data_IF_543482426200
#
_entry.id   IF_543482426200
#
_cell.length_a   1.000
_cell.length_b   1.000
_cell.length_c   1.000
_cell.angle_alpha   90.00
_cell.angle_beta   90.00
_cell.angle_gamma   90.00
#
_symmetry.space_group_name_H-M   'P 1'
#
loop_
_entity.id
_entity.type
_entity.pdbx_description
1 polymer ?
#
# COMPACT_ATOMS: atom_id res chain seq x y z
N UNK A 1 9.79 -20.81 -58.83
CA UNK A 1 9.46 -21.51 -57.82
C UNK A 1 9.86 -21.13 -56.00
N UNK A 2 8.99 -21.28 -55.34
CA UNK A 2 9.09 -20.58 -53.92
C UNK A 2 9.96 -21.74 -52.95
N UNK A 3 10.60 -20.72 -52.26
CA UNK A 3 11.36 -21.27 -50.73
C UNK A 3 11.26 -19.94 -49.67
N UNK A 4 10.02 -19.44 -49.57
CA UNK A 4 9.40 -18.75 -48.03
C UNK A 4 9.98 -19.12 -46.98
N UNK A 5 10.85 -18.57 -46.28
CA UNK A 5 11.70 -19.50 -44.99
C UNK A 5 10.65 -19.23 -43.82
N UNK A 6 9.91 -20.31 -42.90
CA UNK A 6 9.33 -19.73 -42.08
C UNK A 6 9.86 -19.07 -40.70
N UNK A 7 9.22 -17.81 -40.36
CA UNK A 7 9.55 -17.09 -39.48
C UNK A 7 9.63 -18.05 -38.34
N UNK A 8 10.09 -18.11 -37.11
CA UNK A 8 9.91 -18.86 -35.81
C UNK A 8 9.40 -18.17 -34.85
N UNK A 9 7.83 -18.06 -34.86
CA UNK A 9 6.39 -17.47 -33.90
C UNK A 9 7.40 -17.46 -32.71
N UNK A 10 8.16 -17.13 -32.10
CA UNK A 10 8.35 -16.79 -30.00
C UNK A 10 7.20 -17.52 -29.65
N UNK A 11 7.58 -18.28 -28.54
CA UNK A 11 6.75 -19.03 -28.13
C UNK A 11 6.47 -18.29 -26.55
N UNK A 12 5.61 -17.62 -26.24
CA UNK A 12 5.39 -16.69 -25.42
C UNK A 12 5.12 -17.69 -23.81
N UNK A 13 6.11 -17.36 -22.72
CA UNK A 13 6.17 -18.33 -21.73
C UNK A 13 5.09 -18.69 -20.93
N UNK A 14 4.54 -20.18 -20.86
CA UNK A 14 3.98 -20.56 -20.32
C UNK A 14 3.53 -19.97 -18.63
N UNK A 15 2.06 -19.32 -18.26
CA UNK A 15 1.89 -18.72 -17.26
C UNK A 15 1.99 -20.00 -15.88
N UNK A 16 2.90 -19.03 -15.00
CA UNK A 16 3.49 -20.12 -13.94
C UNK A 16 1.95 -20.67 -13.32
N UNK A 17 2.06 -22.13 -12.78
CA UNK A 17 0.67 -22.59 -12.67
C UNK A 17 0.10 -21.99 -10.60
N UNK A 18 1.12 -21.32 -10.32
CA UNK A 18 1.16 -20.61 -8.84
C UNK A 18 0.72 -19.10 -8.63
N UNK A 19 0.29 -18.36 -10.15
CA UNK A 19 0.23 -17.24 -10.00
C UNK A 19 -1.51 -17.43 -10.08
N UNK A 20 -1.84 -17.44 -8.65
CA UNK A 20 -3.15 -17.55 -8.51
C UNK A 20 -3.79 -15.68 -9.38
N UNK A 21 -4.47 -16.32 -10.76
CA UNK A 21 -4.77 -15.08 -11.39
C UNK A 21 -6.21 -14.67 -10.84
N UNK A 22 -5.56 -13.09 -10.16
CA UNK A 22 -6.17 -12.19 -9.92
C UNK A 22 -6.91 -11.49 -10.74
N UNK A 23 -8.18 -11.09 -10.58
CA UNK A 23 -8.48 -10.16 -11.81
C UNK A 23 -7.81 -8.66 -11.23
N UNK A 24 -7.59 -7.77 -12.08
CA UNK A 24 -7.25 -6.46 -11.94
C UNK A 24 -7.81 -6.12 -11.37
N UNK A 25 -8.65 -6.12 -10.89
CA UNK A 25 -9.96 -4.94 -10.34
C UNK A 25 -9.62 -5.70 -8.42
N UNK A 26 -9.74 -6.55 -8.34
CA UNK A 26 -9.46 -7.55 -7.27
C UNK A 26 -7.80 -7.06 -6.44
N UNK A 27 -7.22 -7.20 -7.06
CA UNK A 27 -5.45 -6.47 -7.05
C UNK A 27 -5.87 -5.09 -6.61
N UNK A 28 -6.67 -3.98 -7.37
CA UNK A 28 -6.35 -2.54 -7.11
C UNK A 28 -7.49 -2.53 -5.97
N UNK A 29 -8.31 -3.29 -5.70
CA UNK A 29 -9.20 -2.85 -4.41
C UNK A 29 -8.85 -3.46 -3.41
N UNK A 30 -7.41 -4.37 -3.25
CA UNK A 30 -6.61 -4.79 -2.15
C UNK A 30 -5.68 -3.61 -1.75
N UNK A 31 -4.88 -2.85 -3.13
CA UNK A 31 -3.93 -1.72 -2.92
C UNK A 31 -5.13 -0.21 -2.57
N UNK A 32 -6.61 -0.62 -2.72
CA UNK A 32 -7.38 0.96 -1.79
C UNK A 32 -7.33 0.35 -0.22
N UNK A 33 -7.77 -0.76 0.13
CA UNK A 33 -7.32 -0.84 1.27
C UNK A 33 -6.15 -0.62 2.22
N UNK A 34 -5.23 -1.47 1.25
CA UNK A 34 -3.73 -1.11 2.09
C UNK A 34 -3.50 0.67 2.53
N UNK A 35 -4.16 1.60 1.33
CA UNK A 35 -3.80 2.62 1.40
C UNK A 35 -4.59 3.34 2.40
N UNK A 36 -5.84 3.09 2.64
CA UNK A 36 -6.51 3.29 3.56
C UNK A 36 -6.55 3.16 5.54
N UNK A 37 -5.58 1.76 5.03
CA UNK A 37 -5.42 1.27 6.43
C UNK A 37 -6.42 1.49 7.04
N UNK A 38 -6.35 0.92 8.11
CA UNK A 38 -7.29 0.46 9.61
C UNK A 38 -8.22 1.90 9.42
N UNK A 39 -9.66 2.00 9.55
CA UNK A 39 -10.70 3.03 9.33
C UNK A 39 -11.19 2.20 11.19
N UNK A 40 -11.01 3.89 11.54
CA UNK A 40 -11.28 4.22 13.18
C UNK A 40 -13.00 3.93 13.15
N UNK A 41 -13.70 3.81 14.19
CA UNK A 41 -14.86 4.17 14.37
C UNK A 41 -15.15 5.71 14.40
N UNK A 42 -16.52 5.65 13.35
CA UNK A 42 -16.52 7.43 13.12
C UNK A 42 -16.11 7.73 12.39
N UNK A 43 -15.25 7.18 11.25
CA UNK A 43 -14.59 8.00 10.34
C UNK A 43 -15.45 7.28 9.12
N UNK A 44 -15.64 8.75 7.96
CA UNK A 44 -16.61 8.44 7.02
C UNK A 44 -15.72 7.65 5.96
N UNK A 45 -15.93 6.59 5.37
CA UNK A 45 -15.74 5.72 4.21
C UNK A 45 -15.46 6.74 3.25
N UNK A 46 -16.28 7.90 3.27
CA UNK A 46 -16.07 9.28 1.88
C UNK A 46 -15.05 9.67 2.04
N UNK A 47 -14.27 10.10 3.00
CA UNK A 47 -13.07 10.70 3.83
C UNK A 47 -12.13 9.57 3.36
N UNK A 48 -12.20 8.83 3.82
CA UNK A 48 -11.08 7.43 3.35
C UNK A 48 -10.93 7.14 2.15
N UNK A 49 -12.02 7.28 1.18
CA UNK A 49 -11.43 7.02 -0.73
C UNK A 49 -11.29 8.49 -1.14
N UNK A 50 -11.82 10.04 -0.42
CA UNK A 50 -11.22 10.65 -0.85
C UNK A 50 -9.40 11.06 -0.39
N UNK A 51 -8.95 10.46 0.39
CA UNK A 51 -7.63 10.53 0.51
C UNK A 51 -6.91 9.33 -0.15
N UNK A 52 -7.45 8.28 -0.49
CA UNK A 52 -6.85 7.35 -1.03
C UNK A 52 -6.56 7.79 -2.37
N UNK A 53 -7.80 8.67 -3.33
CA UNK A 53 -7.42 9.23 -4.55
C UNK A 53 -6.72 10.13 -4.28
N UNK A 54 -6.10 11.50 -3.53
CA UNK A 54 -5.40 12.19 -3.47
C UNK A 54 -3.83 11.59 -3.51
N UNK A 55 -3.98 10.52 -2.74
CA UNK A 55 -2.63 9.68 -2.52
C UNK A 55 -2.13 9.29 -3.82
N UNK A 56 -2.99 8.48 -4.52
CA UNK A 56 -2.82 7.79 -5.84
C UNK A 56 -3.08 8.63 -7.32
N UNK A 57 -3.02 9.70 -6.75
CA UNK A 57 -3.47 10.76 -8.15
C UNK A 57 -4.23 10.10 -8.96
N UNK A 58 -5.94 9.86 -8.44
CA UNK A 58 -7.09 9.25 -9.38
C UNK A 58 -7.71 9.64 -8.66
N UNK A 59 -9.16 10.08 -10.07
CA UNK A 59 -10.08 10.73 -9.47
C UNK A 59 -11.05 10.10 -8.18
N UNK A 60 -11.80 10.77 -7.90
CA UNK A 60 -12.34 10.20 -6.48
C UNK A 60 -13.32 9.00 -6.48
N UNK A 61 -14.24 9.16 -7.99
CA UNK A 61 -15.10 8.63 -8.81
C UNK A 61 -14.40 7.26 -9.50
N UNK A 62 -13.37 7.34 -9.57
CA UNK A 62 -12.91 6.15 -10.10
C UNK A 62 -12.45 5.31 -9.14
N UNK A 63 -11.78 5.90 -8.07
CA UNK A 63 -11.69 4.86 -6.88
C UNK A 63 -12.81 4.43 -6.17
N UNK A 64 -14.09 5.14 -6.24
CA UNK A 64 -15.29 4.35 -5.52
C UNK A 64 -15.70 3.48 -6.26
N UNK A 65 -15.90 3.56 -7.76
CA UNK A 65 -16.30 2.62 -8.89
C UNK A 65 -15.18 1.22 -8.77
N UNK A 66 -13.72 1.15 -8.11
CA UNK A 66 -13.22 -0.06 -7.88
C UNK A 66 -13.16 -0.61 -6.19
N UNK A 67 -13.79 0.55 -5.61
CA UNK A 67 -13.98 0.19 -3.89
C UNK A 67 -15.70 -0.84 -3.88
N UNK A 68 -16.24 -0.37 -5.16
CA UNK A 68 -17.82 -1.31 -4.77
C UNK A 68 -17.87 -1.86 -6.00
N UNK A 69 -17.03 -2.25 -6.75
CA UNK A 69 -16.79 -3.24 -7.82
C UNK A 69 -17.69 -2.57 -8.74
N UNK A 70 -17.94 -1.57 -8.97
CA UNK A 70 -18.64 -0.92 -10.51
C UNK A 70 -17.78 -1.32 -11.58
N UNK A 71 -16.10 -1.21 -11.49
CA UNK A 71 -15.42 -0.72 -12.15
C UNK A 71 -14.99 -2.21 -13.20
N UNK A 72 -15.39 -2.43 -14.28
CA UNK A 72 -15.01 -3.37 -15.23
C UNK A 72 -13.88 -3.77 -15.55
N UNK A 73 -12.79 -2.87 -15.66
CA UNK A 73 -11.62 -2.81 -15.82
C UNK A 73 -10.79 -2.25 -15.48
N UNK A 74 -9.22 -1.97 -14.78
CA UNK A 74 -8.49 -1.44 -14.66
C UNK A 74 -7.04 -0.98 -15.35
N UNK A 75 -7.32 0.01 -15.61
CA UNK A 75 -5.48 -0.10 -16.59
C UNK A 75 -4.54 -0.50 -15.67
N UNK A 76 -3.42 -0.41 -16.34
CA UNK A 76 -1.70 -0.79 -15.81
C UNK A 76 -1.41 0.45 -15.28
N UNK A 77 -1.90 1.98 -15.37
CA UNK A 77 -1.22 3.27 -15.24
C UNK A 77 -1.82 3.41 -13.99
N UNK A 78 -3.31 2.84 -13.54
CA UNK A 78 -4.09 3.21 -12.77
C UNK A 78 -3.79 1.85 -11.39
N UNK A 79 -3.15 0.88 -11.73
CA UNK A 79 -2.79 -0.04 -10.93
C UNK A 79 -1.01 0.19 -10.73
N UNK A 80 0.00 0.89 -11.09
CA UNK A 80 1.50 0.67 -10.83
C UNK A 80 0.55 2.39 -9.84
N UNK A 81 -0.03 3.11 -10.34
CA UNK A 81 -0.57 4.52 -9.13
C UNK A 81 -0.41 4.19 -7.80
N UNK A 82 -1.79 3.17 -7.89
CA UNK A 82 -2.04 2.50 -6.43
C UNK A 82 -0.76 1.98 -5.80
N UNK A 83 0.09 0.77 -6.80
CA UNK A 83 1.09 0.29 -5.85
C UNK A 83 2.18 1.26 -5.33
N UNK A 84 2.42 2.24 -5.88
CA UNK A 84 3.32 3.05 -5.86
C UNK A 84 2.65 4.30 -4.64
N UNK A 85 1.81 4.51 -4.58
CA UNK A 85 0.75 5.28 -3.27
C UNK A 85 0.66 3.49 -1.78
N UNK A 86 0.31 2.57 -2.17
CA UNK A 86 0.70 1.65 -1.29
C UNK A 86 2.01 1.37 -0.41
N UNK A 87 2.56 1.55 -1.44
CA UNK A 87 4.17 1.42 -1.44
C UNK A 87 5.21 2.57 -0.35
N UNK A 88 4.32 3.54 -0.81
CA UNK A 88 4.35 5.10 0.21
C UNK A 88 4.09 4.99 1.46
N UNK A 89 3.07 4.33 1.56
CA UNK A 89 2.28 4.55 2.88
C UNK A 89 2.87 3.37 3.86
N UNK A 90 3.57 1.93 3.77
CA UNK A 90 3.98 1.20 3.87
C UNK A 90 5.05 1.70 4.45
N UNK A 91 6.01 2.90 3.95
CA UNK A 91 7.52 3.19 3.97
C UNK A 91 7.22 4.21 5.19
N UNK A 92 5.98 4.72 5.20
CA UNK A 92 5.43 6.01 6.28
C UNK A 92 5.33 5.28 7.52
N UNK A 93 4.31 4.26 6.97
CA UNK A 93 4.10 3.70 8.60
C UNK A 93 5.56 2.82 9.36
N UNK A 94 6.04 1.78 8.35
CA UNK A 94 7.58 1.60 8.62
C UNK A 94 8.60 2.89 9.36
N UNK A 95 8.60 3.84 9.00
CA UNK A 95 9.37 5.18 10.38
C UNK A 95 8.60 5.64 10.84
N UNK A 96 7.30 5.54 11.14
CA UNK A 96 6.27 5.78 12.02
C UNK A 96 6.55 4.78 13.44
N UNK A 97 6.67 3.33 13.20
CA UNK A 97 6.49 2.82 14.11
C UNK A 97 8.43 2.93 14.83
N UNK A 98 9.04 3.11 13.45
CA UNK A 98 10.38 3.01 14.37
C UNK A 98 10.72 4.60 15.18
N UNK A 99 10.20 5.43 14.75
CA UNK A 99 9.86 6.92 15.68
C UNK A 99 9.15 6.65 17.12
N UNK A 100 8.03 5.78 17.34
CA UNK A 100 7.59 5.41 18.17
C UNK A 100 8.64 4.66 19.22
N UNK A 101 8.93 3.70 18.57
CA UNK A 101 10.25 2.95 19.32
C UNK A 101 11.28 3.88 20.07
N UNK A 102 11.87 4.54 18.63
CA UNK A 102 13.02 5.48 19.59
C UNK A 102 12.41 6.42 20.90
N UNK A 103 11.23 7.38 20.46
CA UNK A 103 10.77 7.37 21.92
C UNK A 103 10.30 6.99 22.59
N UNK A 104 10.32 6.09 23.03
CA UNK A 104 9.95 4.64 23.90
C UNK A 104 11.52 4.92 24.60
N UNK A 105 12.35 4.33 24.04
CA UNK A 105 13.59 3.40 24.54
C UNK A 105 14.33 5.52 25.13
N UNK A 106 14.30 6.54 24.79
CA UNK A 106 14.85 7.85 25.06
C UNK A 106 13.58 8.10 26.58
N UNK A 107 12.78 7.56 26.68
CA UNK A 107 11.80 7.76 27.65
C UNK A 107 12.56 6.89 28.80
N UNK A 108 12.23 5.49 28.53
CA UNK A 108 12.85 4.97 29.64
C UNK A 108 13.81 5.42 30.10
N UNK A 109 15.52 5.22 29.17
CA UNK A 109 16.58 6.11 29.49
C UNK A 109 16.38 7.44 30.27
N UNK A 110 15.61 8.05 29.95
CA UNK A 110 15.11 9.20 31.31
C UNK A 110 14.77 9.17 32.27
N UNK A 111 13.48 8.23 32.75
CA UNK A 111 13.13 7.94 33.66
C UNK A 111 14.24 7.18 34.41
N UNK A 112 14.77 6.96 33.91
CA UNK A 112 16.06 5.70 34.61
C UNK A 112 17.32 6.82 35.08
N UNK A 113 17.69 7.90 34.72
CA UNK A 113 18.33 8.57 34.95
C UNK A 113 18.44 9.41 36.21
N UNK A 114 16.33 10.00 36.04
CA UNK A 114 15.95 10.68 37.25
C UNK A 114 15.87 10.14 38.53
N UNK A 115 15.66 8.94 38.36
CA UNK A 115 15.25 7.84 39.65
C UNK A 115 16.99 7.71 40.47
N UNK A 116 17.95 7.99 40.02
CA UNK A 116 19.18 8.04 40.56
C UNK A 116 19.57 9.24 41.08
N UNK A 117 18.81 10.34 41.35
CA UNK A 117 18.83 11.59 41.98
C UNK A 117 18.70 11.69 43.62
N UNK A 118 17.90 10.75 44.28
CA UNK A 118 17.34 10.86 45.28
C UNK A 118 18.69 9.48 46.37
N UNK A 119 19.68 9.87 46.72
CA UNK A 119 20.43 9.36 47.69
C UNK A 119 20.49 10.83 49.21
N UNK A 120 20.12 10.43 50.24
CA UNK A 120 20.01 11.15 50.80
C UNK A 120 22.06 11.35 51.26
N UNK A 121 22.91 12.57 51.49
CA UNK A 121 23.72 12.77 52.25
C UNK A 121 23.67 12.65 53.22
N UNK A 122 23.98 11.70 54.07
CA UNK A 122 24.21 11.92 55.53
C UNK A 122 25.48 12.79 55.72
#
# INVERSE_FOLDING_TARGET
>A
MAGKSPTRAGKSPAPNPGAKVMSSVAEARSLIIQIAGPISLGERVKTVLAFVAERAGLPERRIRGIWHREAKAVLADELEALKRAAELRHREEAIHARNLETRARLACRGAAAAGRVEGPDF
#
